data_IF_229564880471
#
_entry.id   IF_229564880471
#
_cell.length_a   1.000
_cell.length_b   1.000
_cell.length_c   1.000
_cell.angle_alpha   90.00
_cell.angle_beta   90.00
_cell.angle_gamma   90.00
#
_symmetry.space_group_name_H-M   'P 1'
#
loop_
_entity.id
_entity.type
_entity.pdbx_description
1 polymer ?
#
# COMPACT_ATOMS: atom_id res chain seq x y z
N UNK A 1 -25.45 -31.33 -4.91
CA UNK A 1 -25.57 -31.10 -3.62
C UNK A 1 -24.18 -31.93 -2.92
N UNK A 2 -23.00 -31.05 -2.20
CA UNK A 2 -22.29 -31.87 -0.86
C UNK A 2 -22.56 -32.63 -0.23
N UNK A 3 -21.86 -33.55 0.84
CA UNK A 3 -22.66 -34.02 2.05
C UNK A 3 -22.62 -32.99 2.62
N UNK A 4 -23.27 -33.14 3.56
CA UNK A 4 -23.64 -32.19 5.23
C UNK A 4 -22.49 -31.91 5.58
N UNK A 5 -22.11 -30.52 6.06
CA UNK A 5 -20.88 -29.98 6.37
C UNK A 5 -21.40 -28.89 7.87
N UNK A 6 -20.63 -29.26 8.85
CA UNK A 6 -20.81 -28.28 9.89
C UNK A 6 -20.07 -26.97 9.91
N UNK A 7 -20.35 -25.74 10.44
CA UNK A 7 -19.90 -24.34 10.41
C UNK A 7 -18.12 -24.60 9.94
N UNK A 8 -17.43 -24.23 8.99
CA UNK A 8 -16.14 -23.73 9.25
C UNK A 8 -15.62 -22.30 9.15
N UNK A 9 -14.86 -22.34 10.23
CA UNK A 9 -14.84 -20.69 10.95
C UNK A 9 -13.05 -20.64 10.04
N UNK A 10 -13.51 -18.96 10.02
CA UNK A 10 -12.35 -18.49 9.94
C UNK A 10 -10.93 -18.66 10.48
N UNK A 11 -9.73 -18.74 9.81
CA UNK A 11 -8.34 -18.95 10.36
C UNK A 11 -8.15 -17.21 12.00
N UNK A 12 -8.82 -17.59 12.68
CA UNK A 12 -8.60 -16.28 13.85
C UNK A 12 -7.35 -16.02 14.06
N UNK A 13 -5.88 -16.36 13.85
CA UNK A 13 -4.74 -16.00 13.78
C UNK A 13 -4.73 -14.71 12.47
N UNK A 14 -4.70 -15.22 11.62
CA UNK A 14 -4.48 -14.55 10.25
C UNK A 14 -5.65 -13.12 10.81
N UNK A 15 -7.18 -13.62 10.74
CA UNK A 15 -7.82 -12.46 11.03
C UNK A 15 -7.75 -11.67 12.15
N UNK A 16 -6.91 -11.74 13.30
CA UNK A 16 -6.31 -10.91 14.62
C UNK A 16 -5.18 -9.88 13.92
N UNK A 17 -4.24 -10.85 12.96
CA UNK A 17 -3.25 -10.03 11.92
C UNK A 17 -3.84 -9.18 11.14
N UNK A 18 -4.98 -9.67 10.38
CA UNK A 18 -5.61 -8.15 9.67
C UNK A 18 -6.22 -7.02 9.88
N UNK A 19 -6.43 -7.52 11.32
CA UNK A 19 -7.39 -6.57 12.08
C UNK A 19 -6.45 -5.41 12.37
N UNK A 20 -5.41 -6.04 13.17
CA UNK A 20 -4.14 -5.13 13.38
C UNK A 20 -3.45 -4.13 12.31
N UNK A 21 -3.32 -4.70 11.46
CA UNK A 21 -2.51 -4.31 9.59
C UNK A 21 -3.28 -3.13 9.04
N UNK A 22 -4.76 -3.41 8.78
CA UNK A 22 -5.56 -2.68 8.25
C UNK A 22 -5.53 -0.85 8.45
N UNK A 23 -5.42 -0.81 10.19
CA UNK A 23 -5.31 0.36 10.76
C UNK A 23 -4.42 1.31 9.94
N UNK A 24 -2.60 0.64 10.58
CA UNK A 24 -1.71 0.94 9.41
C UNK A 24 -1.86 1.41 7.77
N UNK A 25 -2.13 0.19 7.36
CA UNK A 25 -2.56 0.77 5.54
C UNK A 25 -3.57 1.53 5.54
N UNK A 26 -4.41 1.96 6.16
CA UNK A 26 -5.20 2.67 5.69
C UNK A 26 -4.37 4.39 5.94
N UNK A 27 -3.99 4.50 7.21
CA UNK A 27 -3.08 5.70 8.17
C UNK A 27 -1.95 5.75 7.12
N UNK A 28 -1.16 5.18 5.96
CA UNK A 28 -0.01 5.52 5.91
C UNK A 28 -0.65 6.04 4.60
N UNK A 29 -1.61 5.33 3.84
CA UNK A 29 -2.51 5.70 2.69
C UNK A 29 -2.97 7.21 2.44
N UNK A 30 -3.65 7.43 3.78
CA UNK A 30 -4.29 9.03 4.20
C UNK A 30 -3.28 10.05 4.12
N UNK A 31 -1.92 9.39 4.93
CA UNK A 31 -0.51 10.56 4.91
C UNK A 31 -0.10 10.62 3.73
N UNK A 32 0.16 9.72 2.86
CA UNK A 32 0.40 9.70 1.52
C UNK A 32 -0.11 10.68 0.53
N UNK A 33 -1.79 10.67 0.89
CA UNK A 33 -2.50 11.63 -0.35
C UNK A 33 -2.21 13.23 0.38
N UNK A 34 -1.96 13.17 1.31
CA UNK A 34 -1.80 14.78 2.08
C UNK A 34 -0.42 15.09 1.89
N UNK A 35 0.57 14.29 1.33
CA UNK A 35 2.10 14.75 1.02
C UNK A 35 1.86 15.11 -0.39
N UNK A 36 1.42 14.11 -1.21
CA UNK A 36 1.50 13.91 -2.65
C UNK A 36 0.33 15.37 -2.49
N UNK A 37 -0.94 15.73 -2.33
CA UNK A 37 -1.43 17.24 -2.56
C UNK A 37 -0.73 18.03 -2.23
N UNK A 38 0.10 18.58 -1.38
CA UNK A 38 1.07 19.39 -0.87
C UNK A 38 1.97 19.45 -1.70
N UNK A 39 3.11 18.35 -2.72
CA UNK A 39 3.72 18.88 -3.46
C UNK A 39 3.17 19.22 -4.65
N UNK A 40 2.19 18.83 -4.71
CA UNK A 40 1.40 19.27 -6.09
C UNK A 40 1.24 20.71 -6.02
N UNK A 41 0.72 21.48 -4.80
CA UNK A 41 0.28 22.59 -4.46
C UNK A 41 1.46 23.29 -4.45
N UNK A 42 2.28 22.54 -4.54
CA UNK A 42 4.21 23.51 -4.59
C UNK A 42 4.42 23.91 -5.91
N UNK A 43 3.96 23.15 -6.87
CA UNK A 43 4.12 23.34 -8.44
C UNK A 43 3.72 24.85 -9.34
N UNK A 44 4.78 25.50 -9.24
CA UNK A 44 5.15 26.68 -9.55
C UNK A 44 4.16 26.65 -11.35
N UNK A 45 3.80 28.38 -11.55
CA UNK A 45 3.52 28.53 -13.12
C UNK A 45 4.61 27.93 -13.85
N UNK A 46 3.89 27.33 -14.99
CA UNK A 46 4.86 26.69 -16.17
C UNK A 46 5.78 28.39 -16.75
N UNK A 47 7.09 27.86 -16.85
CA UNK A 47 7.56 29.01 -17.68
C UNK A 47 8.74 28.34 -18.39
N UNK A 48 9.28 28.97 -19.89
CA UNK A 48 10.59 28.43 -20.45
C UNK A 48 11.82 28.16 -20.13
N UNK A 49 12.03 28.75 -19.00
CA UNK A 49 13.22 27.99 -18.22
C UNK A 49 13.22 28.07 -16.70
N UNK A 50 14.27 27.40 -15.89
CA UNK A 50 14.11 27.68 -14.41
C UNK A 50 13.09 26.37 -13.95
N UNK A 51 13.54 25.42 -14.75
CA UNK A 51 12.61 24.08 -14.54
C UNK A 51 13.28 22.86 -13.35
N UNK A 52 14.27 22.85 -13.11
CA UNK A 52 15.20 22.48 -12.30
C UNK A 52 14.72 21.65 -11.16
N UNK A 53 13.82 22.59 -10.17
CA UNK A 53 13.28 22.54 -9.02
C UNK A 53 12.09 21.75 -9.51
N UNK A 54 11.63 22.40 -10.70
CA UNK A 54 10.41 21.58 -10.96
C UNK A 54 10.33 19.98 -11.15
N UNK A 55 11.60 19.85 -11.58
CA UNK A 55 11.78 18.53 -12.55
C UNK A 55 12.03 17.37 -10.89
N UNK A 56 12.57 18.43 -9.79
CA UNK A 56 13.06 17.61 -8.59
C UNK A 56 11.38 17.24 -7.98
N UNK A 57 10.80 18.33 -7.89
CA UNK A 57 8.89 18.13 -7.63
C UNK A 57 8.32 16.71 -8.10
N UNK A 58 8.27 16.70 -9.71
CA UNK A 58 7.84 15.62 -10.64
C UNK A 58 8.59 14.55 -10.06
N UNK A 59 9.48 13.92 -9.94
CA UNK A 59 10.81 12.95 -9.56
C UNK A 59 9.82 12.57 -8.35
N UNK A 60 9.76 13.43 -7.04
CA UNK A 60 9.37 13.02 -5.57
C UNK A 60 7.89 12.67 -6.13
N UNK A 61 6.87 13.63 -6.70
CA UNK A 61 5.42 12.87 -6.96
C UNK A 61 5.30 12.18 -7.73
N UNK A 62 6.11 11.53 -8.73
CA UNK A 62 6.04 10.18 -8.90
C UNK A 62 6.18 9.29 -8.13
N UNK A 63 7.43 8.92 -7.26
CA UNK A 63 7.73 8.06 -6.04
C UNK A 63 6.44 7.68 -5.26
N UNK A 64 5.95 9.42 -4.85
CA UNK A 64 5.11 9.32 -4.45
C UNK A 64 3.49 8.67 -4.73
N UNK A 65 3.30 8.37 -5.89
CA UNK A 65 2.10 7.77 -6.89
C UNK A 65 2.33 6.42 -6.89
N UNK A 66 3.62 6.18 -7.35
CA UNK A 66 4.07 4.56 -7.43
C UNK A 66 3.86 4.02 -5.97
N UNK A 67 4.05 4.55 -4.17
CA UNK A 67 3.91 4.38 -3.76
C UNK A 67 2.93 3.80 -3.20
N UNK A 68 1.72 5.12 -3.45
CA UNK A 68 0.24 4.87 -3.66
C UNK A 68 -0.85 3.74 -4.22
N UNK A 69 -0.58 3.58 -5.08
CA UNK A 69 -0.44 1.98 -6.08
C UNK A 69 -0.32 0.86 -5.70
N UNK A 70 0.96 1.00 -4.68
CA UNK A 70 1.47 -0.33 -4.13
C UNK A 70 0.72 -0.56 -2.71
N UNK A 71 0.65 0.34 -1.87
CA UNK A 71 -0.61 0.33 -0.60
C UNK A 71 -1.78 -0.15 -0.99
N UNK A 72 -2.53 0.48 -2.13
CA UNK A 72 -3.79 -0.25 -2.50
C UNK A 72 -4.09 -1.09 -3.31
N UNK A 73 -2.50 -2.05 -3.31
CA UNK A 73 -2.76 -3.82 -3.56
C UNK A 73 -2.72 -4.25 -2.45
N UNK A 74 -2.36 -3.36 -1.35
CA UNK A 74 -2.42 -4.26 -0.13
C UNK A 74 -3.55 -4.86 0.79
N UNK A 75 -4.42 -3.55 0.09
CA UNK A 75 -5.87 -3.87 0.70
C UNK A 75 -6.71 -5.06 -0.44
N UNK A 76 -6.27 -5.31 -1.21
CA UNK A 76 -6.77 -5.85 -2.54
C UNK A 76 -6.59 -7.01 -2.20
N UNK A 77 -5.38 -7.85 -1.71
CA UNK A 77 -4.41 -8.80 -1.59
C UNK A 77 -5.52 -9.15 -0.24
N UNK A 78 -5.78 -8.69 0.75
CA UNK A 78 -6.47 -8.98 1.87
C UNK A 78 -7.90 -9.51 1.57
N UNK A 79 -8.62 -8.55 0.79
CA UNK A 79 -9.66 -9.08 0.54
C UNK A 79 -9.84 -10.70 -0.99
N UNK A 80 -8.56 -10.53 -1.20
CA UNK A 80 -8.58 -11.56 -2.58
C UNK A 80 -8.19 -12.86 -1.72
N UNK A 81 -7.79 -12.59 -0.55
CA UNK A 81 -7.73 -14.29 0.88
C UNK A 81 -9.07 -14.46 1.13
N UNK A 82 -9.53 -13.94 1.21
CA UNK A 82 -10.87 -14.16 2.14
C UNK A 82 -11.90 -14.88 1.44
N UNK A 83 -11.87 -14.40 -0.20
CA UNK A 83 -12.13 -14.64 -1.53
C UNK A 83 -11.88 -16.44 -1.83
N UNK A 84 -10.91 -16.34 -1.96
CA UNK A 84 -9.83 -17.97 -2.34
C UNK A 84 -10.00 -18.75 -1.41
N UNK A 85 -9.99 -18.54 0.00
CA UNK A 85 -10.40 -19.19 1.08
C UNK A 85 -11.71 -19.64 1.20
N UNK A 86 -12.50 -18.99 0.98
CA UNK A 86 -14.23 -19.24 1.03
C UNK A 86 -13.78 -20.57 -0.06
N UNK A 87 -13.48 -20.35 -1.32
CA UNK A 87 -13.56 -21.18 -2.31
C UNK A 87 -13.25 -22.69 -2.05
N UNK A 88 -12.01 -22.28 -1.46
CA UNK A 88 -10.85 -24.14 -1.32
C UNK A 88 -11.75 -24.15 -0.29
N UNK A 89 -12.28 -23.63 0.53
CA UNK A 89 -13.53 -24.35 2.03
C UNK A 89 -14.43 -24.63 0.71
N UNK A 90 -15.22 -24.34 0.10
CA UNK A 90 -16.33 -24.79 -0.05
C UNK A 90 -15.85 -25.82 -1.45
N UNK A 91 -15.02 -25.76 -2.13
CA UNK A 91 -14.45 -27.35 -2.51
C UNK A 91 -14.33 -28.25 -1.83
N UNK A 92 -13.33 -27.91 -0.48
CA UNK A 92 -13.14 -29.17 0.15
C UNK A 92 -14.50 -29.87 0.88
N UNK A 93 -15.17 -29.11 1.35
CA UNK A 93 -16.53 -29.44 1.55
C UNK A 93 -17.08 -30.18 0.50
N UNK A 94 -17.46 -29.75 -0.67
CA UNK A 94 -18.44 -30.41 -1.34
C UNK A 94 -17.48 -31.80 -1.98
N UNK A 95 -16.60 -32.19 -2.09
CA UNK A 95 -15.57 -32.92 -2.71
C UNK A 95 -14.53 -33.30 -1.85
N UNK A 96 -15.13 -34.20 -0.42
CA UNK A 96 -13.69 -34.28 0.73
C UNK A 96 -13.08 -35.35 0.19
N UNK A 97 -13.57 -36.26 -1.03
CA UNK A 97 -12.16 -37.43 -1.23
C UNK A 97 -10.95 -36.32 -2.18
N UNK A 98 -11.57 -35.02 -2.30
CA UNK A 98 -10.03 -34.76 -2.75
C UNK A 98 -9.19 -33.77 -2.11
N UNK A 99 -8.10 -34.72 -1.61
CA UNK A 99 -7.46 -33.94 -0.39
C UNK A 99 -6.55 -32.85 -0.40
N UNK A 100 -6.54 -32.86 -1.45
CA UNK A 100 -5.45 -31.15 -1.94
C UNK A 100 -6.48 -29.95 -1.91
N UNK A 101 -7.77 -30.01 -1.98
CA UNK A 101 -8.74 -28.93 -1.22
C UNK A 101 -8.59 -28.54 -0.04
N UNK A 102 -7.90 -29.56 1.45
CA UNK A 102 -7.82 -29.73 2.18
C UNK A 102 -6.48 -28.88 2.81
N UNK A 103 -5.53 -29.36 1.73
CA UNK A 103 -3.95 -29.12 1.79
C UNK A 103 -4.03 -27.67 1.35
N UNK A 104 -4.91 -26.68 0.26
CA UNK A 104 -5.24 -25.75 -0.06
C UNK A 104 -5.34 -24.55 0.87
N UNK A 105 -6.21 -24.60 1.73
CA UNK A 105 -6.82 -23.71 3.18
C UNK A 105 -5.57 -23.72 3.72
N UNK A 106 -4.63 -24.68 4.01
CA UNK A 106 -3.84 -24.22 5.14
C UNK A 106 -2.33 -23.67 4.13
N UNK A 107 -2.37 -23.42 2.93
CA UNK A 107 -1.44 -23.61 2.41
C UNK A 107 -1.63 -21.70 1.91
N UNK A 108 -3.06 -21.43 1.81
CA UNK A 108 -3.45 -20.06 1.95
C UNK A 108 -3.13 -19.42 3.27
N UNK A 109 -3.69 -20.22 4.16
CA UNK A 109 -3.31 -19.13 5.77
C UNK A 109 -1.98 -19.02 5.71
N UNK A 110 -0.83 -20.12 5.22
CA UNK A 110 0.42 -19.91 5.77
C UNK A 110 0.72 -18.65 4.78
N UNK A 111 1.01 -19.00 3.84
CA UNK A 111 0.77 -17.79 2.23
C UNK A 111 0.71 -16.14 3.48
N UNK A 112 -1.06 -16.27 3.43
CA UNK A 112 -1.70 -14.98 4.06
C UNK A 112 -0.46 -14.06 5.31
N UNK A 113 -0.59 -15.30 6.00
CA UNK A 113 0.54 -15.29 7.17
C UNK A 113 2.25 -14.36 6.46
N UNK A 114 2.93 -15.13 5.90
CA UNK A 114 4.04 -14.47 5.35
C UNK A 114 3.47 -12.60 4.55
N UNK A 115 2.69 -13.00 3.39
CA UNK A 115 2.01 -11.99 3.17
C UNK A 115 2.10 -10.36 4.50
N UNK A 116 1.15 -10.82 5.31
CA UNK A 116 1.14 -9.74 6.04
C UNK A 116 2.41 -9.37 6.76
N UNK A 117 3.26 -10.28 7.05
CA UNK A 117 4.44 -9.95 7.69
C UNK A 117 5.23 -9.52 6.58
N UNK A 118 5.26 -9.35 5.16
CA UNK A 118 5.87 -8.61 4.34
C UNK A 118 5.29 -6.81 4.33
N UNK A 119 3.81 -7.12 4.12
CA UNK A 119 3.13 -5.75 4.61
C UNK A 119 3.78 -4.90 5.29
N UNK A 120 3.50 -5.42 6.58
CA UNK A 120 4.59 -4.40 7.74
C UNK A 120 5.96 -3.99 7.54
N UNK A 121 6.48 -5.04 6.90
CA UNK A 121 8.18 -4.26 6.37
C UNK A 121 7.97 -3.04 5.52
N UNK A 122 6.97 -3.22 4.86
CA UNK A 122 7.15 -2.54 3.62
C UNK A 122 6.15 -1.28 4.31
N UNK A 123 5.61 -0.98 5.00
CA UNK A 123 4.72 0.60 5.43
C UNK A 123 6.09 1.01 6.49
N UNK A 124 6.77 0.24 7.10
CA UNK A 124 7.96 0.64 7.87
C UNK A 124 9.47 1.18 6.88
N UNK A 125 9.32 0.24 5.58
CA UNK A 125 10.22 0.59 4.87
C UNK A 125 9.99 2.53 3.72
N UNK A 126 8.24 2.47 3.54
CA UNK A 126 8.37 3.18 2.69
C UNK A 126 7.71 4.80 3.75
N UNK A 127 7.79 4.39 5.17
CA UNK A 127 7.62 5.83 5.75
C UNK A 127 9.53 5.91 5.99
N UNK A 128 10.25 5.27 5.75
CA UNK A 128 11.72 5.82 5.82
C UNK A 128 12.29 6.74 4.44
N UNK A 129 12.02 5.64 3.50
CA UNK A 129 11.64 6.18 1.92
C UNK A 129 11.40 7.70 1.83
N UNK A 130 10.21 8.10 2.37
CA UNK A 130 9.23 9.26 1.88
C UNK A 130 9.89 10.21 2.57
N UNK A 131 10.24 9.94 4.52
CA UNK A 131 10.90 11.21 5.07
C UNK A 131 12.73 11.18 4.32
N UNK A 132 13.21 10.02 4.25
CA UNK A 132 14.45 10.64 3.02
C UNK A 132 14.98 11.54 2.26
N UNK A 133 14.08 10.77 0.99
CA UNK A 133 13.86 11.43 -0.42
C UNK A 133 12.94 13.17 -0.07
N UNK A 134 11.88 13.20 0.97
CA UNK A 134 11.65 14.64 1.06
C UNK A 134 12.33 15.73 1.99
N UNK A 135 13.12 15.06 3.06
CA UNK A 135 13.97 15.78 3.68
C UNK A 135 15.17 16.54 2.94
N UNK A 136 15.80 15.40 2.05
CA UNK A 136 16.87 15.63 1.53
C UNK A 136 16.21 16.94 0.32
N UNK A 137 15.23 16.94 -0.18
CA UNK A 137 14.80 17.95 -1.71
C UNK A 137 13.82 18.77 -1.11
N UNK A 138 13.95 18.97 0.09
CA UNK A 138 12.75 19.72 0.91
C UNK A 138 12.97 21.70 0.65
N UNK A 139 13.92 21.79 -0.27
CA UNK A 139 14.24 23.25 -0.46
C UNK A 139 14.03 23.16 -2.06
N UNK A 140 14.13 22.41 -2.99
CA UNK A 140 13.75 22.78 -4.03
C UNK A 140 12.25 22.02 -4.31
N UNK A 141 11.58 21.21 -3.20
CA UNK A 141 10.27 21.28 -2.93
C UNK A 141 9.55 22.24 -2.81
N UNK A 142 9.59 22.96 -1.71
CA UNK A 142 8.85 24.32 -1.44
C UNK A 142 8.99 25.62 -1.72
N UNK A 143 10.95 25.42 -2.96
CA UNK A 143 11.04 26.82 -3.31
C UNK A 143 11.89 26.18 -4.68
N UNK A 144 11.27 25.85 -5.47
CA UNK A 144 11.51 25.29 -7.27
C UNK A 144 12.27 26.40 -7.93
N UNK A 145 11.87 27.39 -7.57
CA UNK A 145 12.85 28.50 -8.43
C UNK A 145 13.46 29.37 -7.54
N UNK A 146 14.17 28.97 -6.34
CA UNK A 146 14.50 29.79 -4.91
C UNK A 146 13.62 30.69 -4.68
N UNK A 147 14.07 31.64 -3.93
CA UNK A 147 13.57 32.86 -3.35
C UNK A 147 13.62 33.84 -4.70
N UNK A 148 12.39 34.62 -5.10
CA UNK A 148 12.07 35.84 -5.90
C UNK A 148 13.57 36.45 -5.36
N UNK A 149 14.58 36.96 -6.19
CA UNK A 149 14.73 37.96 -6.04
C UNK A 149 13.88 39.15 -6.12
N UNK A 150 14.01 39.88 -4.83
CA UNK A 150 13.07 41.13 -4.95
C UNK A 150 13.45 42.10 -6.21
N UNK A 151 12.29 42.47 -6.51
CA UNK A 151 13.10 43.58 -8.03
C UNK A 151 13.25 44.63 -7.18
N UNK A 152 14.82 44.94 -6.67
CA UNK A 152 15.37 46.18 -5.97
C UNK A 152 14.92 47.23 -7.19
N UNK A 153 13.83 47.81 -6.81
CA UNK A 153 13.63 49.38 -7.33
C UNK A 153 14.19 50.29 -6.63
#
# INVERSE_FOLDING_TARGET
>A
AGPPCGPIASNEKVDNLIKEIKPHIQTLKEKLNTVSMWVQLQIPRIEDGNNFGVAVQEKVFELLTNTRTKIEGFQTQITKYYSERGDAVAKASKQPHVGDYRQLVHELDQHQYCELRMVVLEIRNTYAVLFDVISKNYDKIKKPRGDCKALIY
#
